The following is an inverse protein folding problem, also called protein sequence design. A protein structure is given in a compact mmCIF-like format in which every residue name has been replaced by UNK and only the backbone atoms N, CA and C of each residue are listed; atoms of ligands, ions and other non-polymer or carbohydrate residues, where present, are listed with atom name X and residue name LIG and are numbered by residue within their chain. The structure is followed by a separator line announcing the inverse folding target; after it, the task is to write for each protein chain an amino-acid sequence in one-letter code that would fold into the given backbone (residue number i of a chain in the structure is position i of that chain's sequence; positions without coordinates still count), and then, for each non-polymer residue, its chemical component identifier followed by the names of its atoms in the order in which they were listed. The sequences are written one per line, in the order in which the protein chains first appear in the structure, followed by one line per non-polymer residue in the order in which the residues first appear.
data_IF_056618930722
#
_entry.id   IF_056618930722
#
_cell.length_a   1.000
_cell.length_b   1.000
_cell.length_c   1.000
_cell.angle_alpha   90.00
_cell.angle_beta   90.00
_cell.angle_gamma   90.00
#
_symmetry.space_group_name_H-M   'P 1'
#
loop_
_entity.id
_entity.type
_entity.pdbx_description
1 polymer ?
#
# COMPACT_ATOMS: atom_id res chain seq x y z
N UNK A 1 -9.88 -22.06 -2.04
CA UNK A 1 -10.51 -20.93 -1.01
C UNK A 1 -10.84 -19.86 -1.14
N UNK A 2 -11.94 -19.40 -0.54
CA UNK A 2 -12.79 -18.01 -0.97
C UNK A 2 -11.74 -17.29 -0.27
N UNK A 3 -11.11 -16.26 -1.60
CA UNK A 3 -9.99 -14.86 -0.52
C UNK A 3 -10.64 -14.28 0.19
N UNK A 4 -10.77 -13.63 1.58
CA UNK A 4 -11.19 -12.08 2.24
C UNK A 4 -11.17 -10.89 1.65
N UNK A 5 -9.91 -10.68 0.75
CA UNK A 5 -9.57 -9.53 0.21
C UNK A 5 -9.35 -9.95 -1.15
N UNK A 6 -9.86 -8.98 -2.54
CA UNK A 6 -9.56 -9.96 -3.50
C UNK A 6 -8.12 -8.63 -4.18
N UNK A 7 -8.64 -7.32 -4.03
CA UNK A 7 -7.60 -6.26 -4.69
C UNK A 7 -7.00 -5.71 -3.37
N UNK A 8 -5.78 -5.37 -2.98
CA UNK A 8 -4.96 -5.02 -2.22
C UNK A 8 -4.25 -3.51 -2.64
N UNK A 9 -4.26 -2.57 -1.63
CA UNK A 9 -3.43 -1.67 -2.09
C UNK A 9 -2.08 -1.14 -1.57
N UNK A 10 -1.28 -0.88 -1.74
CA UNK A 10 0.03 -0.37 -1.38
C UNK A 10 0.09 1.20 -1.07
N UNK A 11 0.31 1.59 -0.29
CA UNK A 11 0.10 3.01 -0.02
C UNK A 11 1.40 3.32 1.18
N UNK A 12 1.88 4.62 0.86
CA UNK A 12 3.17 5.24 2.09
C UNK A 12 3.35 6.86 1.44
N UNK A 13 4.04 7.14 1.78
CA UNK A 13 5.26 8.36 1.29
C UNK A 13 6.78 7.68 1.89
N UNK A 14 7.57 7.09 1.09
CA UNK A 14 9.11 6.39 1.97
C UNK A 14 9.55 7.55 1.85
N UNK A 15 10.33 8.19 2.93
CA UNK A 15 11.67 8.92 3.04
C UNK A 15 12.74 8.36 3.27
N UNK A 16 13.21 7.13 3.43
CA UNK A 16 14.49 6.13 3.34
C UNK A 16 14.09 5.37 2.23
N UNK A 17 15.66 4.50 1.79
CA UNK A 17 15.23 3.75 0.72
C UNK A 17 15.02 2.59 1.20
N UNK A 18 15.47 2.36 2.70
CA UNK A 18 14.56 1.05 3.25
C UNK A 18 13.49 0.93 3.50
N UNK A 19 12.52 2.48 3.49
CA UNK A 19 11.12 2.34 3.16
C UNK A 19 10.53 1.85 2.15
N UNK A 20 11.41 2.22 0.52
CA UNK A 20 10.93 1.80 -0.45
C UNK A 20 11.30 0.17 -0.99
N UNK A 21 12.29 -0.44 -0.06
CA UNK A 21 12.32 -1.82 -0.54
C UNK A 21 11.38 -2.10 0.61
N UNK A 22 10.87 -2.36 1.72
CA UNK A 22 9.58 -2.45 1.98
C UNK A 22 8.54 -2.83 1.54
N UNK A 23 8.18 -1.42 0.43
CA UNK A 23 7.06 -1.44 -0.25
C UNK A 23 7.05 -2.38 -1.78
N UNK A 24 8.41 -2.87 -2.15
CA UNK A 24 8.87 -3.41 -3.12
C UNK A 24 8.23 -5.09 -2.70
N UNK A 25 9.27 -5.15 -2.04
CA UNK A 25 8.64 -6.55 -1.11
C UNK A 25 7.18 -7.26 -0.69
N UNK A 26 6.66 -6.16 -0.28
CA UNK A 26 4.93 -6.23 0.16
C UNK A 26 4.26 -6.43 -1.33
N UNK A 27 4.79 -5.75 -2.33
CA UNK A 27 4.54 -6.06 -3.67
C UNK A 27 4.58 -7.28 -4.54
N UNK A 28 6.25 -7.48 -4.08
CA UNK A 28 6.26 -9.03 -4.71
C UNK A 28 5.52 -10.08 -4.19
N UNK A 29 6.01 -9.91 -2.53
CA UNK A 29 4.92 -10.43 -1.94
C UNK A 29 3.54 -11.07 -2.44
N UNK A 30 2.50 -9.80 -2.96
CA UNK A 30 1.06 -9.94 -2.78
C UNK A 30 0.89 -10.52 -4.64
N UNK A 31 2.04 -10.14 -5.72
CA UNK A 31 2.00 -10.95 -6.58
C UNK A 31 1.91 -12.29 -7.32
N UNK A 32 3.09 -12.75 -5.91
CA UNK A 32 3.31 -13.88 -5.91
C UNK A 32 2.23 -14.96 -5.23
N UNK A 33 1.08 -14.66 -4.49
CA UNK A 33 0.31 -15.11 -4.20
C UNK A 33 -0.89 -14.51 -4.79
N UNK A 34 -0.95 -14.18 -6.25
CA UNK A 34 -1.77 -14.08 -7.25
C UNK A 34 -3.12 -13.26 -6.46
N UNK A 35 -2.74 -11.43 -5.82
CA UNK A 35 -3.28 -11.07 -5.41
C UNK A 35 -3.85 -9.65 -6.77
N UNK A 36 -4.49 -9.13 -6.43
CA UNK A 36 -5.18 -7.54 -7.34
C UNK A 36 -4.12 -7.04 -6.39
N UNK A 37 -3.07 -6.06 -7.31
CA UNK A 37 -2.07 -5.14 -6.08
C UNK A 37 -2.46 -3.56 -6.88
N UNK A 38 -3.03 -2.64 -6.24
CA UNK A 38 -3.25 -1.11 -6.52
C UNK A 38 -1.86 -0.58 -5.86
N UNK A 39 -0.92 0.22 -6.49
CA UNK A 39 -0.30 1.32 -6.05
C UNK A 39 -0.83 2.63 -6.00
N UNK A 40 0.03 3.62 -5.21
CA UNK A 40 -0.30 4.77 -4.91
C UNK A 40 0.84 5.57 -6.19
N UNK A 41 0.13 6.20 -7.00
CA UNK A 41 0.84 7.20 -7.61
C UNK A 41 2.26 8.00 -7.35
N UNK A 42 1.73 8.56 -5.82
CA UNK A 42 3.28 9.15 -5.52
C UNK A 42 4.52 7.86 -5.28
N UNK A 43 4.30 6.81 -5.40
CA UNK A 43 5.54 5.47 -5.76
C UNK A 43 5.73 5.07 -7.11
N UNK A 44 5.38 5.70 -7.69
CA UNK A 44 5.76 5.54 -9.65
C UNK A 44 7.34 5.53 -9.79
N UNK A 45 7.59 7.26 -9.13
CA UNK A 45 9.09 7.33 -9.43
C UNK A 45 10.07 6.70 -8.67
N UNK A 46 9.86 5.95 -7.68
CA UNK A 46 10.19 5.35 -6.46
C UNK A 46 10.26 3.97 -7.02
N UNK A 47 9.65 2.85 -7.50
CA UNK A 47 9.39 1.44 -7.93
C UNK A 47 9.76 1.22 -9.35
N UNK A 48 10.89 0.99 -9.13
CA UNK A 48 11.20 0.32 -10.84
C UNK A 48 10.75 -1.08 -11.23
N UNK A 49 10.24 -2.05 -10.64
CA UNK A 49 9.60 -3.23 -11.11
C UNK A 49 8.38 -3.30 -10.64
N UNK A 50 7.65 -2.16 -10.44
CA UNK A 50 6.11 -2.80 -10.41
C UNK A 50 5.42 -2.27 -11.62
N UNK A 51 4.38 -3.23 -12.19
CA UNK A 51 3.72 -3.02 -13.28
C UNK A 51 2.99 -1.57 -12.95
N UNK A 52 3.18 -0.96 -14.58
CA UNK A 52 2.97 0.63 -14.53
C UNK A 52 1.32 0.66 -14.58
N UNK A 53 1.02 -0.24 -14.93
CA UNK A 53 -1.02 -0.42 -14.37
C UNK A 53 -1.67 -0.82 -13.34
N UNK A 54 -0.32 -1.16 -12.23
CA UNK A 54 -1.03 -1.60 -10.90
C UNK A 54 -0.96 0.22 -9.81
N UNK A 55 -0.32 1.11 -10.79
CA UNK A 55 -0.22 2.40 -10.40
C UNK A 55 -1.40 3.43 -10.53
N UNK A 56 -2.17 3.70 -9.31
CA UNK A 56 -3.74 4.78 -9.55
C UNK A 56 -3.54 5.69 -8.09
N UNK A 57 -4.58 6.35 -8.30
CA UNK A 57 -4.54 7.66 -7.38
C UNK A 57 -5.34 6.93 -6.16
N UNK A 58 -5.33 7.98 -4.66
CA UNK A 58 -6.16 7.36 -3.73
C UNK A 58 -7.46 7.32 -3.75
N UNK A 59 -8.65 7.83 -4.78
CA UNK A 59 -9.75 8.13 -5.04
C UNK A 59 -10.00 6.94 -5.11
N UNK A 60 -9.38 6.12 -6.79
CA UNK A 60 -9.14 4.71 -6.67
C UNK A 60 -9.29 3.79 -6.07
N UNK A 61 -8.37 3.96 -5.74
CA UNK A 61 -7.63 3.25 -4.46
C UNK A 61 -9.08 2.88 -3.26
N UNK A 62 -9.36 3.75 -3.11
CA UNK A 62 -10.67 4.04 -1.80
C UNK A 62 -12.01 3.04 -2.88
N UNK A 63 -12.03 3.16 -3.80
CA UNK A 63 -13.29 2.78 -4.46
C UNK A 63 -13.10 0.98 -4.93
N UNK A 64 -12.23 0.62 -5.15
CA UNK A 64 -11.62 -0.69 -5.91
C UNK A 64 -10.42 -1.38 -5.30
N UNK A 65 -10.25 -1.39 -4.11
CA UNK A 65 -9.43 -1.92 -2.86
C UNK A 65 -10.58 -1.92 -1.64
N UNK A 66 -9.91 -3.52 -1.43
CA UNK A 66 -10.76 -4.23 -0.16
C UNK A 66 -9.68 -4.00 1.39
N UNK A 67 -8.46 -3.85 1.07
CA UNK A 67 -7.95 -3.69 1.58
C UNK A 67 -6.18 -2.52 1.25
N UNK A 68 -6.09 -1.57 1.97
CA UNK A 68 -4.95 -0.74 1.98
C UNK A 68 -3.95 -1.09 3.26
N UNK A 69 -2.69 -1.64 2.90
CA UNK A 69 -1.47 -1.44 3.26
C UNK A 69 -1.14 -0.10 3.57
N UNK A 70 -1.07 0.63 4.71
CA UNK A 70 -0.24 1.80 4.80
C UNK A 70 1.19 1.66 5.17
N UNK A 71 2.22 2.10 4.31
CA UNK A 71 3.72 1.71 5.11
C UNK A 71 4.32 3.18 5.31
N UNK A 72 4.80 2.96 6.69
CA UNK A 72 5.38 4.29 7.55
C UNK A 72 4.75 4.39 8.97
N UNK A 73 4.86 5.75 8.85
CA UNK A 73 4.42 6.07 11.01
C UNK A 73 3.28 6.56 10.45
N UNK A 74 2.79 7.40 11.61
CA UNK A 74 1.67 8.27 11.93
C UNK A 74 1.19 8.96 10.81
N UNK A 75 2.29 9.48 9.89
CA UNK A 75 1.82 10.71 8.97
C UNK A 75 1.28 9.98 7.99
N UNK A 76 1.79 9.01 7.37
CA UNK A 76 1.32 8.57 6.44
C UNK A 76 0.28 7.76 6.57
N UNK A 77 -0.37 7.07 8.29
CA UNK A 77 -1.71 6.62 8.00
C UNK A 77 -3.09 7.24 8.34
N UNK A 78 -2.63 9.26 9.14
CA UNK A 78 -3.28 9.64 9.10
C UNK A 78 -3.86 10.31 7.61
N UNK A 79 -2.88 10.54 6.95
CA UNK A 79 -3.11 10.93 5.38
C UNK A 79 -3.66 9.81 4.72
N UNK A 80 -3.18 8.77 4.69
CA UNK A 80 -4.52 7.86 4.18
C UNK A 80 -5.59 7.72 5.07
N UNK A 81 -5.84 7.34 5.66
CA UNK A 81 -7.21 7.36 6.67
C UNK A 81 -8.04 8.78 6.43
N UNK A 82 -7.69 9.80 6.52
CA UNK A 82 -8.57 10.83 6.24
C UNK A 82 -9.29 10.81 4.89
N UNK A 83 -8.63 10.15 3.80
CA UNK A 83 -8.86 9.75 2.41
C UNK A 83 -9.90 8.73 2.51
N UNK A 84 -9.55 7.64 2.67
CA UNK A 84 -10.07 6.32 2.77
C UNK A 84 -10.82 6.19 3.69
N UNK A 85 -11.27 6.73 5.08
CA UNK A 85 -12.46 6.93 5.56
C UNK A 85 -13.58 6.70 4.85
N UNK A 86 -14.16 7.88 3.59
CA UNK A 86 -15.30 7.91 2.92
C UNK A 86 -15.29 6.93 1.95
N UNK A 87 -14.54 6.08 2.27
CA UNK A 87 -14.90 4.19 1.52
C UNK A 87 -15.27 2.87 2.63
N UNK A 88 -15.63 1.94 1.69
CA UNK A 88 -16.08 1.03 2.67
C UNK A 88 -14.08 -0.12 2.23
N UNK A 89 -13.27 1.18 2.76
CA UNK A 89 -12.14 -0.34 2.84
C UNK A 89 -11.45 -0.40 3.94
N UNK A 90 -10.76 -1.77 4.15
CA UNK A 90 -9.90 -1.91 5.36
C UNK A 90 -8.78 -1.29 5.36
N UNK A 91 -7.83 -0.74 6.70
CA UNK A 91 -6.51 0.03 6.31
C UNK A 91 -5.73 -0.63 7.88
N UNK A 92 -4.56 -1.04 7.27
CA UNK A 92 -3.82 -1.44 8.08
C UNK A 92 -2.56 -1.22 8.15
N UNK A 93 -1.45 -0.45 9.19
CA UNK A 93 -0.66 0.16 9.33
C UNK A 93 0.41 -0.76 9.03
N UNK A 94 1.87 -0.43 8.67
CA UNK A 94 3.04 -1.13 8.92
C UNK A 94 4.06 0.06 9.10
N UNK A 95 4.77 0.07 10.53
CA UNK A 95 5.86 0.45 10.74
C UNK A 95 6.82 0.04 10.65
N UNK A 96 8.03 1.12 10.00
CA UNK A 96 9.41 0.30 10.10
C UNK A 96 10.32 0.51 11.57
N UNK A 97 9.82 0.98 11.99
CA UNK A 97 10.79 1.29 13.55
C UNK A 97 10.43 -0.19 13.93
N UNK A 98 12.00 -0.83 14.57
CA UNK A 98 12.09 -1.71 15.45
C UNK A 98 11.75 -0.94 16.86
N UNK A 99 11.04 -2.07 17.09
CA UNK A 99 10.66 -1.68 18.75
C UNK A 99 11.81 -1.75 19.49
N UNK A 100 13.06 -0.84 19.94
CA UNK A 100 13.95 -0.99 20.29
C UNK A 100 13.93 -2.08 22.07
N UNK A 101 14.74 -3.48 21.57
CA UNK A 101 14.97 -4.03 22.43
C UNK A 101 15.81 -3.51 23.62
#
# INVERSE_FOLDING_TARGET
MSKHFSTIAILGRPRSNLAIQTHQEIYDWLIEREYKVLVDDRLRDRMENVDSSAFTNLMRIGKDADLAIVVGGDGNMLGAARVLSRFDISVIGVNEVTLAS
#
